data_IF_551182310569
#
_entry.id   IF_551182310569
#
_cell.length_a   1.000
_cell.length_b   1.000
_cell.length_c   1.000
_cell.angle_alpha   90.00
_cell.angle_beta   90.00
_cell.angle_gamma   90.00
#
_symmetry.space_group_name_H-M   'P 1'
#
loop_
_entity.id
_entity.type
_entity.pdbx_description
1 polymer ?
#
# COMPACT_ATOMS: atom_id res chain seq x y z
N UNK A 1 27.92 -2.94 0.20
CA UNK A 1 26.14 -3.37 0.45
C UNK A 1 25.67 -4.37 -0.67
N UNK A 2 25.20 -5.18 -0.71
CA UNK A 2 24.12 -5.72 -1.90
C UNK A 2 23.09 -5.06 -1.72
N UNK A 3 22.47 -4.96 -3.01
CA UNK A 3 21.36 -3.88 -3.67
C UNK A 3 20.76 -5.01 -4.76
N UNK A 4 19.55 -5.21 -4.75
CA UNK A 4 18.71 -5.29 -5.94
C UNK A 4 18.63 -3.82 -7.38
N UNK A 5 18.79 -3.73 -7.96
CA UNK A 5 18.56 -2.68 -9.22
C UNK A 5 17.51 -2.63 -10.09
N UNK A 6 17.13 -1.81 -10.72
CA UNK A 6 16.21 -1.66 -11.84
C UNK A 6 17.84 -0.85 -12.70
N UNK A 7 17.45 -1.49 -13.83
CA UNK A 7 19.03 -1.44 -15.05
C UNK A 7 18.18 -0.69 -16.01
N UNK A 8 16.88 -1.17 -16.14
CA UNK A 8 16.59 -0.93 -17.67
C UNK A 8 15.42 -1.89 -17.67
N UNK A 9 13.98 -1.26 -18.58
CA UNK A 9 12.72 -2.14 -18.71
C UNK A 9 13.06 -3.28 -18.58
N UNK A 10 12.39 -4.20 -17.80
CA UNK A 10 12.68 -5.84 -17.80
C UNK A 10 13.61 -6.22 -17.78
N UNK A 11 15.37 -5.77 -17.11
CA UNK A 11 16.56 -6.21 -17.05
C UNK A 11 16.54 -5.29 -15.33
N UNK A 12 17.09 -6.75 -14.33
CA UNK A 12 16.95 -6.17 -13.11
C UNK A 12 18.17 -6.66 -12.50
N UNK A 13 19.07 -6.82 -11.65
CA UNK A 13 20.50 -7.45 -11.04
C UNK A 13 20.42 -6.74 -9.46
N UNK A 14 21.27 -8.02 -9.19
CA UNK A 14 22.01 -7.91 -7.60
C UNK A 14 23.15 -7.78 -8.05
N UNK A 15 23.52 -6.61 -7.30
CA UNK A 15 24.87 -5.77 -7.35
C UNK A 15 25.12 -5.35 -5.83
N UNK A 16 26.95 -5.68 -6.21
CA UNK A 16 27.30 -4.77 -4.69
C UNK A 16 27.55 -3.05 -5.44
N UNK A 17 27.12 -1.96 -4.30
CA UNK A 17 26.94 -0.96 -4.25
C UNK A 17 27.81 -0.35 -2.69
N UNK A 18 27.94 1.05 -3.03
CA UNK A 18 28.83 1.19 -1.40
C UNK A 18 27.60 1.85 -0.66
N UNK A 19 27.95 1.64 0.79
CA UNK A 19 26.85 1.80 1.46
C UNK A 19 26.73 3.33 1.49
N UNK A 20 25.20 3.72 1.30
CA UNK A 20 24.45 5.45 1.74
C UNK A 20 25.45 5.90 2.36
N UNK A 21 25.72 7.15 2.23
CA UNK A 21 26.14 8.21 3.01
C UNK A 21 25.05 9.34 3.41
N UNK A 22 25.34 10.05 4.64
CA UNK A 22 24.37 10.87 4.94
C UNK A 22 24.72 12.45 4.37
N UNK A 23 23.77 13.00 3.89
CA UNK A 23 23.50 14.09 3.06
C UNK A 23 23.09 15.76 3.44
N UNK A 24 21.74 15.09 4.88
CA UNK A 24 21.47 16.13 5.21
C UNK A 24 21.43 16.02 6.87
N UNK A 25 21.52 16.94 7.49
CA UNK A 25 21.64 16.73 8.98
C UNK A 25 19.96 15.91 9.55
N UNK A 26 19.33 16.13 8.47
CA UNK A 26 17.56 15.84 8.98
C UNK A 26 18.03 14.09 8.52
N UNK A 27 18.78 13.51 7.71
CA UNK A 27 18.67 11.89 7.44
C UNK A 27 19.57 10.60 8.58
N UNK A 28 18.72 10.02 8.27
CA UNK A 28 19.12 8.74 9.19
C UNK A 28 19.66 7.66 7.63
N UNK A 29 20.73 6.57 8.15
CA UNK A 29 20.89 5.40 7.50
C UNK A 29 20.10 4.26 8.10
N UNK A 30 19.79 3.32 7.32
CA UNK A 30 18.82 2.62 8.25
C UNK A 30 19.55 0.93 7.53
N UNK A 31 20.10 -0.05 8.14
CA UNK A 31 20.02 -1.45 8.05
C UNK A 31 19.19 -2.32 7.99
N UNK A 32 18.88 -2.36 6.78
CA UNK A 32 17.25 -3.23 6.68
C UNK A 32 17.10 -4.37 6.93
N UNK A 33 16.44 -4.97 7.96
CA UNK A 33 16.29 -6.52 8.46
C UNK A 33 15.01 -7.12 7.45
N UNK A 34 14.48 -6.39 6.84
CA UNK A 34 12.76 -6.62 5.73
C UNK A 34 12.61 -5.40 5.36
N UNK A 35 12.60 -6.24 4.03
CA UNK A 35 11.71 -5.39 3.02
C UNK A 35 10.37 -6.04 2.50
N UNK A 36 10.21 -5.61 1.33
CA UNK A 36 8.82 -6.62 0.31
C UNK A 36 8.88 -5.89 -0.92
N UNK A 37 8.02 -6.56 -1.78
CA UNK A 37 7.43 -6.11 -3.42
C UNK A 37 6.23 -5.52 -3.40
N UNK A 38 6.13 -4.45 -3.83
CA UNK A 38 4.68 -4.22 -3.98
C UNK A 38 4.44 -4.00 -5.35
N UNK A 39 2.93 -3.72 -5.77
CA UNK A 39 2.77 -3.86 -7.55
C UNK A 39 3.51 -2.70 -8.19
N UNK A 40 4.01 -1.52 -7.34
CA UNK A 40 4.00 -0.52 -7.90
C UNK A 40 5.72 -0.62 -8.34
N UNK A 41 6.22 -2.04 -7.65
CA UNK A 41 7.78 -2.02 -7.93
C UNK A 41 7.73 -3.00 -9.54
N UNK A 42 6.66 -3.51 -9.69
CA UNK A 42 6.70 -3.91 -10.94
C UNK A 42 6.28 -3.30 -12.27
N UNK A 43 5.50 -1.84 -11.91
CA UNK A 43 5.20 -0.62 -12.68
C UNK A 43 6.86 -0.20 -13.14
N UNK A 44 7.67 -0.23 -11.86
CA UNK A 44 9.29 0.59 -12.20
C UNK A 44 9.60 -0.44 -13.32
N UNK A 45 9.61 -1.81 -13.13
CA UNK A 45 10.40 -2.73 -13.85
C UNK A 45 10.17 -2.72 -15.18
N UNK A 46 8.47 -1.96 -15.42
CA UNK A 46 8.12 -1.92 -16.89
C UNK A 46 8.52 -0.97 -17.19
N UNK A 47 9.24 0.23 -16.49
CA UNK A 47 9.11 0.80 -17.05
C UNK A 47 8.10 2.43 -17.44
N UNK A 48 7.32 1.77 -16.81
CA UNK A 48 5.90 2.45 -16.32
C UNK A 48 5.99 3.92 -15.57
N UNK A 49 6.97 3.94 -14.59
CA UNK A 49 7.48 5.60 -13.85
C UNK A 49 8.18 6.24 -14.50
N UNK A 50 7.89 7.03 -15.24
CA UNK A 50 8.98 8.09 -15.56
C UNK A 50 9.84 8.20 -14.54
N UNK A 51 9.85 8.94 -13.59
CA UNK A 51 10.68 9.25 -12.72
C UNK A 51 11.64 8.45 -12.17
N UNK A 52 11.24 7.14 -12.37
CA UNK A 52 12.83 6.19 -11.50
C UNK A 52 13.53 6.14 -12.86
N UNK A 53 14.68 6.38 -12.24
CA UNK A 53 15.89 6.66 -13.54
C UNK A 53 16.56 5.27 -13.11
N UNK A 54 17.13 4.47 -14.58
CA UNK A 54 17.76 3.33 -14.52
C UNK A 54 18.71 3.60 -13.49
N UNK A 55 19.54 2.25 -12.77
CA UNK A 55 20.37 2.31 -11.86
C UNK A 55 19.87 2.35 -10.16
N UNK A 56 18.41 2.85 -10.29
CA UNK A 56 17.57 2.91 -8.85
C UNK A 56 17.63 1.88 -8.17
N UNK A 57 17.70 1.54 -6.88
CA UNK A 57 17.27 0.66 -5.76
C UNK A 57 15.69 0.97 -5.91
N UNK A 58 15.14 -0.37 -6.31
CA UNK A 58 13.72 -0.42 -5.59
C UNK A 58 13.69 -0.06 -4.15
N UNK A 59 12.09 -0.42 -3.88
CA UNK A 59 11.39 -0.87 -2.90
C UNK A 59 11.34 0.33 -1.52
N UNK A 60 9.59 0.89 -1.54
CA UNK A 60 9.67 1.90 -0.32
C UNK A 60 9.03 0.90 0.95
N UNK A 61 8.74 0.11 1.31
CA UNK A 61 8.50 -0.74 2.24
C UNK A 61 9.53 -1.73 2.86
N UNK A 62 10.11 -0.97 4.47
CA UNK A 62 11.01 -1.83 5.36
C UNK A 62 10.58 -1.68 6.71
N UNK A 63 11.43 -2.27 7.22
CA UNK A 63 12.28 -1.89 8.62
C UNK A 63 13.45 -2.89 8.83
N UNK A 64 13.97 -2.32 10.04
CA UNK A 64 15.68 -2.16 9.79
C UNK A 64 15.79 -1.74 11.83
N UNK A 65 17.18 -1.38 11.68
CA UNK A 65 18.15 -0.69 13.05
C UNK A 65 18.67 0.24 12.07
N UNK A 66 18.65 1.52 13.00
CA UNK A 66 19.34 2.48 13.06
C UNK A 66 20.84 2.35 12.59
N UNK A 67 21.41 3.06 11.98
CA UNK A 67 22.77 2.59 11.43
C UNK A 67 24.01 3.69 12.20
N UNK A 68 23.27 5.01 11.49
CA UNK A 68 23.88 6.20 11.71
C UNK A 68 22.98 7.31 11.44
N UNK A 69 22.90 8.62 12.48
CA UNK A 69 22.11 9.55 11.62
C UNK A 69 22.54 10.87 11.63
N UNK A 70 22.36 12.03 11.10
CA UNK A 70 22.78 13.37 10.58
C UNK A 70 22.78 14.02 12.06
N UNK A 71 23.21 15.14 12.40
CA UNK A 71 23.45 16.04 13.34
C UNK A 71 22.01 16.54 14.13
N UNK A 72 20.49 17.03 12.88
CA UNK A 72 19.86 17.41 13.27
C UNK A 72 18.61 16.11 13.74
N UNK A 73 18.68 15.19 13.71
CA UNK A 73 18.04 13.72 14.27
C UNK A 73 18.02 13.72 15.18
N UNK A 74 16.98 13.97 15.78
CA UNK A 74 15.98 14.24 17.73
C UNK A 74 15.26 13.29 17.79
N UNK A 75 14.66 12.38 17.49
CA UNK A 75 13.71 11.36 17.89
C UNK A 75 14.32 10.19 17.60
N UNK A 76 15.72 9.95 17.28
CA UNK A 76 16.37 8.51 17.33
C UNK A 76 17.73 8.29 17.17
N UNK A 77 18.33 7.18 17.86
CA UNK A 77 19.83 7.33 18.02
C UNK A 77 20.38 5.99 16.98
N UNK A 78 21.78 5.76 16.97
CA UNK A 78 21.92 4.46 16.22
C UNK A 78 21.64 3.45 17.19
N UNK A 79 21.19 1.83 16.78
CA UNK A 79 20.96 1.03 17.76
C UNK A 79 19.10 0.75 17.67
N UNK A 80 18.61 1.94 17.71
CA UNK A 80 17.17 1.95 17.22
C UNK A 80 16.26 0.94 16.33
N UNK A 81 15.70 0.23 16.73
CA UNK A 81 14.98 -0.63 15.70
C UNK A 81 13.49 0.60 15.16
N UNK A 82 13.39 0.17 13.71
CA UNK A 82 12.96 1.62 13.26
C UNK A 82 11.90 0.68 11.62
N UNK A 83 10.33 1.53 11.73
CA UNK A 83 9.32 1.13 11.03
C UNK A 83 9.98 2.75 9.69
N UNK A 84 10.18 1.97 8.30
CA UNK A 84 10.27 2.93 7.28
C UNK A 84 9.17 3.49 6.76
N UNK A 85 8.43 4.67 7.01
CA UNK A 85 6.88 5.05 5.96
C UNK A 85 7.61 5.10 4.21
N UNK A 86 6.77 4.48 3.25
CA UNK A 86 7.04 4.72 1.99
C UNK A 86 6.59 5.96 1.47
N UNK A 87 6.38 7.06 2.90
CA UNK A 87 6.53 8.51 2.22
C UNK A 87 7.49 9.11 3.09
N UNK A 88 8.39 9.92 2.41
CA UNK A 88 8.89 10.82 3.21
C UNK A 88 8.76 12.23 3.10
N UNK A 89 8.85 12.68 4.58
CA UNK A 89 8.38 14.04 4.72
C UNK A 89 8.66 15.33 5.59
N UNK A 90 9.34 16.77 5.29
CA UNK A 90 9.85 17.27 6.16
C UNK A 90 9.06 17.71 7.44
N UNK A 91 7.61 17.27 7.24
CA UNK A 91 6.99 17.60 8.64
C UNK A 91 6.60 18.82 8.78
N UNK A 92 7.55 20.53 8.02
CA UNK A 92 6.92 21.72 7.87
C UNK A 92 6.51 22.51 6.87
N UNK A 93 6.41 21.86 5.83
CA UNK A 93 6.06 22.71 4.25
C UNK A 93 4.36 22.54 5.14
N UNK A 94 3.55 23.78 3.82
CA UNK A 94 2.44 24.24 3.95
C UNK A 94 1.47 22.76 3.92
N UNK A 95 1.87 21.98 2.77
CA UNK A 95 0.97 20.33 2.34
C UNK A 95 1.44 19.56 3.98
N UNK A 96 2.58 19.78 4.54
CA UNK A 96 2.83 18.80 6.01
C UNK A 96 2.08 19.33 6.96
N UNK A 97 2.07 20.59 6.89
CA UNK A 97 0.72 21.10 8.02
C UNK A 97 -0.11 21.01 7.88
N UNK A 98 -1.04 20.49 6.55
CA UNK A 98 -2.07 20.26 6.15
C UNK A 98 -2.58 18.58 6.27
N UNK A 99 -1.11 17.84 7.07
CA UNK A 99 -1.22 16.43 7.41
C UNK A 99 -1.42 15.71 5.89
N UNK A 100 -0.78 16.12 4.46
CA UNK A 100 -0.78 15.71 3.53
C UNK A 100 0.96 15.68 3.02
N UNK A 101 1.75 14.54 3.75
CA UNK A 101 2.83 14.13 3.75
C UNK A 101 2.96 13.69 2.13
N UNK A 102 2.53 12.77 1.27
CA UNK A 102 2.97 12.88 0.33
C UNK A 102 3.15 13.37 -0.50
N UNK A 103 2.65 14.63 -0.50
CA UNK A 103 2.48 16.22 -1.24
C UNK A 103 3.56 16.78 -0.67
N UNK A 104 4.74 16.21 0.33
CA UNK A 104 5.49 17.09 0.74
C UNK A 104 6.18 17.85 -0.54
N UNK A 105 6.83 19.28 -0.27
CA UNK A 105 6.69 20.24 -1.47
C UNK A 105 8.73 19.28 -1.60
N UNK A 106 9.56 18.70 -0.66
CA UNK A 106 10.83 18.35 -1.14
C UNK A 106 11.20 16.90 -1.43
N UNK A 107 10.14 16.14 -0.63
CA UNK A 107 9.91 14.22 -1.08
C UNK A 107 8.90 13.86 -1.08
N UNK A 108 8.07 13.34 -0.31
CA UNK A 108 6.92 12.46 -0.05
C UNK A 108 7.15 10.97 -1.38
N UNK A 109 6.83 10.37 -2.05
CA UNK A 109 6.96 9.15 -3.02
C UNK A 109 8.18 9.54 -3.44
N UNK A 110 9.25 9.32 -3.02
CA UNK A 110 10.94 9.61 -3.16
C UNK A 110 11.61 8.19 -3.36
N UNK A 111 11.25 7.47 -1.87
CA UNK A 111 12.20 5.71 -2.04
C UNK A 111 11.85 4.99 -2.71
N UNK A 112 12.91 3.93 -3.61
CA UNK A 112 12.82 3.31 -4.76
C UNK A 112 12.32 4.13 -5.92
N UNK A 113 11.90 5.58 -6.11
CA UNK A 113 11.68 6.30 -7.15
C UNK A 113 12.51 7.18 -7.32
N UNK A 114 12.82 8.45 -6.42
CA UNK A 114 14.16 9.56 -7.38
C UNK A 114 15.10 9.37 -6.31
N UNK A 115 14.86 8.61 -5.51
CA UNK A 115 16.17 7.67 -4.62
C UNK A 115 15.88 6.49 -4.64
N UNK A 116 17.28 6.33 -4.02
CA UNK A 116 17.47 4.73 -3.82
C UNK A 116 16.35 4.11 -2.66
N UNK A 117 15.61 2.99 -2.81
CA UNK A 117 15.18 2.36 -1.81
C UNK A 117 15.53 1.55 -1.16
N UNK A 118 14.93 0.54 0.05
CA UNK A 118 14.85 -0.28 0.64
C UNK A 118 15.21 -1.89 0.17
N UNK A 119 15.03 -2.38 -1.31
CA UNK A 119 15.42 -3.35 -1.46
C UNK A 119 16.61 -3.43 -1.46
N UNK A 120 17.72 -3.44 -0.32
CA UNK A 120 19.36 -3.21 -0.58
C UNK A 120 19.59 -3.55 1.37
N UNK A 121 20.62 -3.87 1.63
CA UNK A 121 21.24 -3.98 2.96
C UNK A 121 20.87 -2.73 4.03
N UNK A 122 21.71 -1.65 3.09
CA UNK A 122 21.08 0.14 3.59
C UNK A 122 20.42 0.81 3.18
N UNK A 123 19.92 1.78 3.09
CA UNK A 123 18.92 2.68 2.82
C UNK A 123 19.42 3.82 3.70
N UNK A 124 19.16 5.40 2.77
CA UNK A 124 19.16 6.81 3.48
C UNK A 124 18.19 6.82 3.59
N UNK A 125 17.51 7.35 4.45
CA UNK A 125 15.89 8.25 4.68
C UNK A 125 16.10 9.42 5.20
N UNK A 126 15.21 10.03 4.68
CA UNK A 126 15.45 12.02 4.54
C UNK A 126 14.62 12.32 5.67
N UNK A 127 14.94 13.10 6.25
CA UNK A 127 13.88 13.73 7.70
C UNK A 127 13.67 12.35 8.43
N UNK A 128 14.44 12.05 8.99
CA UNK A 128 14.06 10.69 9.82
C UNK A 128 13.31 10.95 10.77
N UNK A 129 13.47 12.42 11.93
CA UNK A 129 11.93 12.24 12.96
C UNK A 129 10.90 12.32 12.08
N UNK A 130 10.16 12.49 10.71
CA UNK A 130 9.30 12.20 10.33
C UNK A 130 8.79 11.30 9.28
N UNK A 131 9.93 10.58 8.92
CA UNK A 131 10.02 9.70 7.91
C UNK A 131 10.05 7.94 8.61
N UNK A 132 10.12 8.30 9.76
CA UNK A 132 10.74 6.45 10.66
C UNK A 132 9.79 6.75 11.72
N UNK A 133 9.33 5.18 12.01
CA UNK A 133 8.58 5.13 13.59
C UNK A 133 9.37 4.15 14.30
N UNK A 134 9.24 4.78 15.54
CA UNK A 134 9.60 3.44 16.06
C UNK A 134 8.94 2.35 16.55
N UNK A 135 9.55 1.46 16.57
CA UNK A 135 9.04 -0.20 16.70
C UNK A 135 9.74 -0.66 18.35
N UNK A 136 8.76 -1.26 19.02
CA UNK A 136 9.50 -2.05 19.75
C UNK A 136 10.44 -3.07 19.81
N UNK A 137 11.36 -3.38 20.45
CA UNK A 137 12.50 -4.45 20.63
C UNK A 137 11.42 -5.52 20.51
N UNK A 138 12.04 -6.52 19.89
CA UNK A 138 11.86 -7.66 19.69
C UNK A 138 9.72 -7.93 18.99
N UNK A 139 9.70 -6.77 18.35
CA UNK A 139 8.45 -6.85 17.61
C UNK A 139 8.62 -7.73 16.53
N UNK A 140 7.39 -7.99 15.93
CA UNK A 140 7.29 -8.66 14.60
C UNK A 140 7.57 -8.03 13.61
N UNK A 141 8.60 -8.20 12.86
CA UNK A 141 9.39 -7.46 11.71
C UNK A 141 8.48 -7.96 10.82
N UNK A 142 7.73 -8.96 10.71
CA UNK A 142 7.39 -9.01 9.49
C UNK A 142 5.76 -8.70 9.42
N UNK A 143 4.93 -8.60 10.40
CA UNK A 143 3.97 -8.00 10.62
C UNK A 143 3.90 -6.41 11.07
N UNK A 144 5.25 -5.87 11.50
CA UNK A 144 5.37 -4.53 10.76
C UNK A 144 5.73 -3.81 9.37
N UNK A 145 6.68 -4.64 8.77
CA UNK A 145 6.64 -3.99 7.36
C UNK A 145 5.36 -4.01 6.42
N UNK A 146 4.20 -4.69 6.79
CA UNK A 146 3.27 -4.10 6.25
C UNK A 146 2.27 -2.84 6.50
N UNK A 147 2.82 -2.37 7.80
CA UNK A 147 2.78 -0.99 7.90
C UNK A 147 3.04 0.20 7.63
N UNK A 148 4.59 -0.49 7.01
CA UNK A 148 5.14 0.61 5.83
C UNK A 148 3.91 1.30 4.60
N UNK A 149 3.11 0.42 4.23
CA UNK A 149 2.51 1.06 3.10
C UNK A 149 1.21 0.29 2.95
N UNK A 150 1.21 -0.76 2.51
CA UNK A 150 -0.23 -1.74 2.28
C UNK A 150 -1.07 -1.05 3.23
N UNK A 151 -1.28 -1.68 4.73
CA UNK A 151 -2.30 -1.23 6.05
C UNK A 151 -2.58 0.17 5.74
N UNK A 152 -1.60 1.63 5.78
CA UNK A 152 -1.83 2.84 5.78
C UNK A 152 -2.54 2.97 4.16
N UNK A 153 -2.00 2.72 3.59
CA UNK A 153 -2.99 2.54 1.87
C UNK A 153 -4.41 2.15 2.20
N UNK A 154 -4.38 1.34 2.53
CA UNK A 154 -5.80 0.39 2.20
C UNK A 154 -6.67 1.03 3.35
N UNK A 155 -6.34 1.55 4.38
CA UNK A 155 -7.18 2.57 5.62
C UNK A 155 -7.08 3.81 5.43
N UNK A 156 -6.59 4.50 4.77
CA UNK A 156 -6.31 5.90 4.43
C UNK A 156 -7.15 6.15 3.12
N UNK A 157 -6.57 5.65 2.31
CA UNK A 157 -7.04 5.91 0.70
C UNK A 157 -8.76 5.10 0.62
N UNK A 158 -8.99 4.00 0.88
CA UNK A 158 -10.10 2.61 0.70
C UNK A 158 -10.79 3.23 2.31
N UNK A 159 -10.59 3.02 3.43
CA UNK A 159 -11.59 2.94 4.74
C UNK A 159 -11.99 4.33 4.97
N UNK A 160 -11.41 5.16 5.21
CA UNK A 160 -11.30 6.80 5.26
C UNK A 160 -11.72 7.53 4.33
N UNK A 161 -10.81 7.59 3.01
CA UNK A 161 -11.63 8.11 2.29
C UNK A 161 -12.65 7.79 1.57
N UNK A 162 -12.91 6.85 1.88
CA UNK A 162 -14.63 5.94 1.84
C UNK A 162 -15.46 6.29 2.23
N UNK A 163 -15.27 7.01 3.41
CA UNK A 163 -16.10 7.57 4.79
C UNK A 163 -16.89 6.19 5.43
N UNK A 164 -16.06 5.07 5.26
CA UNK A 164 -16.52 4.05 5.83
C UNK A 164 -16.70 4.12 7.16
N UNK A 165 -18.73 3.68 7.52
CA UNK A 165 -18.47 3.80 8.98
C UNK A 165 -19.63 2.79 9.98
N UNK A 166 -19.96 2.55 10.90
CA UNK A 166 -20.92 1.67 11.79
C UNK A 166 -21.59 1.59 10.85
N UNK A 167 -22.30 0.23 10.25
CA UNK A 167 -23.10 -0.51 9.83
C UNK A 167 -23.41 0.08 8.30
N UNK A 168 -22.33 0.61 7.84
CA UNK A 168 -22.09 0.96 6.24
C UNK A 168 -22.61 -0.29 5.32
N UNK A 169 -22.86 -0.31 4.36
CA UNK A 169 -22.60 -1.48 3.26
C UNK A 169 -21.26 -1.06 2.30
N UNK A 170 -20.27 -1.83 2.21
CA UNK A 170 -19.03 -1.34 1.60
C UNK A 170 -18.73 -2.89 0.53
N UNK A 171 -18.98 -2.42 -0.40
CA UNK A 171 -18.31 -3.18 -1.52
C UNK A 171 -16.54 -2.84 -1.88
N UNK A 172 -15.79 -3.53 -2.09
CA UNK A 172 -14.46 -3.48 -2.46
C UNK A 172 -14.21 -4.26 -3.45
N UNK A 173 -13.73 -3.46 -4.94
CA UNK A 173 -13.58 -4.14 -6.54
C UNK A 173 -11.76 -4.59 -6.13
N UNK A 174 -11.41 -5.48 -6.16
CA UNK A 174 -10.44 -6.46 -6.34
C UNK A 174 -9.85 -6.95 -5.07
N UNK A 175 -10.10 -8.23 -5.06
CA UNK A 175 -9.11 -8.84 -3.69
C UNK A 175 -7.52 -9.12 -3.62
N UNK A 176 -6.92 -7.95 -4.14
CA UNK A 176 -5.10 -8.37 -3.93
C UNK A 176 -4.89 -7.82 -2.97
N UNK A 177 -3.41 -7.80 -3.09
CA UNK A 177 -2.94 -7.33 -1.45
C UNK A 177 -3.54 -6.24 -0.56
N UNK A 178 -3.95 -4.67 -1.61
CA UNK A 178 -4.41 -3.50 -1.49
C UNK A 178 -6.07 -3.83 -1.03
N UNK A 179 -6.43 -4.50 -1.66
CA UNK A 179 -8.41 -4.72 -1.39
C UNK A 179 -8.20 -5.50 -0.10
N UNK A 180 -7.54 -6.57 0.37
CA UNK A 180 -7.66 -7.36 1.37
C UNK A 180 -6.64 -6.19 2.79
N UNK A 181 -5.91 -5.59 2.24
CA UNK A 181 -5.78 -4.51 3.43
C UNK A 181 -6.91 -4.06 3.98
N UNK A 182 -7.52 -3.50 2.94
CA UNK A 182 -8.49 -2.00 2.96
C UNK A 182 -9.87 -3.49 3.70
N UNK A 183 -10.23 -4.06 3.28
CA UNK A 183 -11.10 -5.42 3.91
C UNK A 183 -10.52 -5.53 5.40
N UNK A 184 -9.24 -5.90 5.75
CA UNK A 184 -9.06 -5.78 7.34
C UNK A 184 -9.21 -4.76 8.31
N UNK A 185 -8.80 -3.64 7.45
CA UNK A 185 -8.96 -2.25 8.35
C UNK A 185 -10.51 -1.93 8.16
N UNK A 186 -11.01 -1.85 7.15
CA UNK A 186 -12.49 -1.62 7.40
C UNK A 186 -12.90 -2.05 8.28
N UNK A 187 -12.78 -2.71 8.85
CA UNK A 187 -13.41 -3.67 10.14
C UNK A 187 -13.82 -3.50 11.45
N UNK A 188 -12.58 -2.08 11.52
CA UNK A 188 -12.44 -1.08 12.35
C UNK A 188 -13.72 -0.33 12.83
N UNK A 189 -14.59 -0.47 11.90
CA UNK A 189 -16.05 0.63 12.16
C UNK A 189 -16.94 -0.30 12.04
N UNK A 190 -16.98 -1.73 12.09
CA UNK A 190 -18.07 -2.63 12.02
C UNK A 190 -18.70 -2.18 11.10
N UNK A 191 -18.66 -2.11 9.50
CA UNK A 191 -20.03 -2.19 8.84
C UNK A 191 -20.49 -3.30 9.05
N UNK A 192 -22.21 -3.04 8.45
CA UNK A 192 -23.26 -4.22 8.45
C UNK A 192 -22.64 -5.40 7.34
N UNK A 193 -22.06 -5.02 6.11
CA UNK A 193 -21.65 -5.49 5.08
C UNK A 193 -20.40 -5.28 4.23
N UNK A 194 -19.43 -6.19 4.08
CA UNK A 194 -18.31 -6.53 3.30
C UNK A 194 -18.27 -7.23 1.96
N UNK A 195 -18.29 -6.28 0.77
CA UNK A 195 -18.73 -7.30 -0.05
C UNK A 195 -17.39 -7.11 -1.38
N UNK A 196 -16.63 -8.19 -1.47
CA UNK A 196 -15.47 -8.44 -1.91
C UNK A 196 -15.36 -8.93 -3.05
N UNK A 197 -15.40 -8.24 -4.19
CA UNK A 197 -15.25 -8.59 -5.81
C UNK A 197 -14.08 -8.62 -6.41
N UNK A 198 -13.65 -9.98 -7.33
CA UNK A 198 -12.64 -10.11 -7.77
C UNK A 198 -12.66 -11.12 -9.45
N UNK A 199 -11.85 -11.34 -10.07
CA UNK A 199 -12.16 -12.23 -10.88
C UNK A 199 -11.53 -13.91 -10.53
N UNK A 200 -10.85 -14.01 -9.69
CA UNK A 200 -9.95 -14.84 -8.66
C UNK A 200 -10.80 -15.48 -8.10
N UNK A 201 -11.10 -16.79 -7.98
CA UNK A 201 -12.04 -17.57 -6.58
C UNK A 201 -10.89 -17.91 -5.48
N UNK A 202 -9.45 -17.78 -5.69
CA UNK A 202 -8.76 -18.24 -4.69
C UNK A 202 -8.27 -16.87 -4.15
N UNK A 203 -8.52 -16.24 -4.65
CA UNK A 203 -8.60 -14.28 -3.71
C UNK A 203 -9.70 -14.14 -2.80
N UNK A 204 -11.00 -14.90 -3.81
CA UNK A 204 -12.36 -14.46 -3.21
C UNK A 204 -12.36 -15.16 -1.72
N UNK A 205 -12.06 -16.54 -1.99
CA UNK A 205 -11.35 -17.22 -0.69
C UNK A 205 -10.87 -16.87 0.45
N UNK A 206 -9.44 -16.40 0.23
CA UNK A 206 -8.61 -15.62 0.76
C UNK A 206 -9.56 -14.63 1.63
N UNK A 207 -10.48 -13.60 0.63
CA UNK A 207 -11.05 -12.74 1.25
C UNK A 207 -12.60 -13.05 2.83
N UNK A 208 -12.93 -14.33 2.17
CA UNK A 208 -14.02 -15.16 2.79
C UNK A 208 -13.48 -15.44 4.60
N UNK A 209 -12.22 -15.66 4.42
CA UNK A 209 -11.25 -15.84 5.38
C UNK A 209 -10.66 -15.07 6.30
N UNK A 210 -10.86 -13.56 5.68
CA UNK A 210 -10.42 -12.25 6.41
C UNK A 210 -11.25 -11.98 6.77
N UNK A 211 -12.74 -12.33 6.60
CA UNK A 211 -13.62 -11.53 7.53
C UNK A 211 -14.76 -10.70 5.94
N UNK A 212 -14.92 -10.82 4.91
CA UNK A 212 -15.75 -10.59 3.82
C UNK A 212 -16.99 -11.24 4.29
N UNK A 213 -18.63 -10.23 4.19
CA UNK A 213 -19.76 -11.23 4.75
C UNK A 213 -19.81 -11.95 3.22
N UNK A 214 -20.10 -11.13 1.92
CA UNK A 214 -20.33 -11.60 0.81
C UNK A 214 -18.91 -11.77 -0.35
N UNK A 215 -18.79 -12.66 -1.29
CA UNK A 215 -17.67 -12.52 -2.31
C UNK A 215 -18.32 -12.95 -3.62
N UNK A 216 -18.13 -11.69 -4.38
CA UNK A 216 -18.46 -11.93 -6.15
C UNK A 216 -17.36 -12.51 -6.86
N UNK A 217 -17.47 -13.11 -7.60
CA UNK A 217 -16.47 -13.34 -8.27
C UNK A 217 -17.46 -12.79 -9.85
N UNK A 218 -16.69 -11.92 -10.48
CA UNK A 218 -16.79 -10.79 -11.83
C UNK A 218 -16.82 -11.31 -13.26
N UNK A 219 -16.30 -12.27 -12.94
CA UNK A 219 -15.96 -12.90 -14.38
C UNK A 219 -17.17 -13.32 -15.34
N UNK A 220 -18.86 -13.54 -15.21
CA UNK A 220 -19.62 -13.63 -15.51
C UNK A 220 -20.53 -11.96 -15.93
N UNK A 221 -19.69 -10.74 -15.74
CA UNK A 221 -20.24 -9.55 -16.16
C UNK A 221 -21.43 -9.17 -15.13
N UNK A 222 -22.01 -10.10 -14.14
CA UNK A 222 -23.50 -9.66 -13.52
C UNK A 222 -22.67 -9.12 -11.96
N UNK A 223 -21.40 -8.41 -11.41
CA UNK A 223 -21.42 -8.18 -10.04
C UNK A 223 -22.01 -6.99 -9.57
N UNK A 224 -22.45 -6.26 -10.60
CA UNK A 224 -23.04 -4.99 -10.09
C UNK A 224 -25.26 -5.12 -9.73
N UNK A 225 -25.26 -6.34 -10.43
CA UNK A 225 -26.40 -6.83 -10.15
C UNK A 225 -26.78 -7.73 -8.82
N UNK A 226 -25.35 -8.59 -8.91
CA UNK A 226 -25.60 -9.48 -7.76
C UNK A 226 -25.25 -8.39 -6.36
N UNK A 227 -24.49 -7.36 -6.22
CA UNK A 227 -24.35 -6.24 -5.19
C UNK A 227 -26.07 -5.86 -5.28
N UNK A 228 -26.34 -4.88 -5.89
CA UNK A 228 -28.01 -4.88 -6.18
C UNK A 228 -28.59 -6.26 -5.05
N UNK A 229 -28.76 -7.15 -5.11
CA UNK A 229 -29.39 -7.85 -4.71
C UNK A 229 -29.44 -8.22 -3.19
N UNK A 230 -28.04 -8.43 -2.57
CA UNK A 230 -27.37 -8.16 -1.54
C UNK A 230 -28.09 -6.77 -0.30
N UNK A 231 -28.01 -5.63 -1.26
CA UNK A 231 -28.21 -4.08 -0.94
C UNK A 231 -29.44 -4.12 -1.02
N UNK A 232 -30.66 -4.91 -1.10
CA UNK A 232 -32.25 -4.88 -1.79
C UNK A 232 -32.54 -3.61 -3.11
N UNK A 233 -31.30 -3.47 -3.64
CA UNK A 233 -31.65 -2.45 -4.90
C UNK A 233 -30.89 -1.04 -4.92
N UNK A 234 -30.39 -1.00 -3.36
CA UNK A 234 -30.27 0.46 -2.92
C UNK A 234 -28.90 0.65 -3.99
N UNK A 235 -27.58 -0.45 -3.96
CA UNK A 235 -26.32 0.49 -3.71
C UNK A 235 -25.76 -0.03 -2.30
N UNK A 236 -24.18 0.52 -2.54
CA UNK A 236 -23.14 -0.09 -1.57
C UNK A 236 -23.17 1.44 -0.72
N UNK A 237 -22.92 1.97 0.45
CA UNK A 237 -22.65 3.46 1.06
C UNK A 237 -21.33 3.68 0.68
N UNK A 238 -20.12 3.06 0.44
CA UNK A 238 -18.78 2.88 0.05
C UNK A 238 -18.31 2.10 -1.20
N UNK A 239 -18.16 1.97 -2.30
CA UNK A 239 -17.76 1.55 -3.06
C UNK A 239 -15.93 1.82 -3.86
N UNK A 240 -15.22 0.70 -3.28
CA UNK A 240 -13.85 0.91 -3.05
C UNK A 240 -13.00 0.46 -4.31
N UNK A 241 -12.45 1.10 -4.96
CA UNK A 241 -11.85 0.58 -6.15
C UNK A 241 -9.91 0.46 -6.40
N UNK A 242 -9.82 -1.26 -6.40
CA UNK A 242 -8.57 -1.21 -5.53
C UNK A 242 -7.57 -2.24 -6.62
N UNK A 243 -7.68 -1.85 -8.09
CA UNK A 243 -7.47 -2.48 -9.12
C UNK A 243 -6.71 -1.54 -9.78
N UNK A 244 -7.13 -0.55 -10.44
CA UNK A 244 -6.53 0.46 -10.98
C UNK A 244 -7.26 0.36 -12.72
N UNK A 245 -7.96 -0.21 -13.00
CA UNK A 245 -8.73 0.02 -14.33
C UNK A 245 -10.11 0.58 -14.52
N UNK A 246 -10.16 0.70 -15.88
CA UNK A 246 -11.17 1.37 -15.82
C UNK A 246 -12.83 0.53 -16.18
N UNK A 247 -12.70 -0.75 -16.27
CA UNK A 247 -14.09 -1.45 -15.73
C UNK A 247 -14.00 -2.20 -14.45
N UNK A 248 -13.11 -1.75 -13.68
CA UNK A 248 -13.36 -1.92 -11.84
C UNK A 248 -13.94 -0.53 -11.27
N UNK A 249 -13.37 0.90 -12.05
CA UNK A 249 -14.22 2.39 -11.96
C UNK A 249 -15.57 2.29 -11.81
N UNK A 250 -15.82 1.59 -13.79
CA UNK A 250 -16.86 1.57 -13.96
C UNK A 250 -17.90 0.63 -13.13
N UNK A 251 -17.63 -0.43 -12.54
CA UNK A 251 -18.47 -1.01 -11.58
C UNK A 251 -18.62 -0.17 -10.30
N UNK A 252 -17.46 0.28 -9.78
CA UNK A 252 -17.97 1.33 -8.46
C UNK A 252 -18.90 2.13 -8.81
N UNK A 253 -18.95 2.87 -9.58
CA UNK A 253 -20.28 4.02 -10.12
C UNK A 253 -20.96 3.32 -10.70
N UNK A 254 -21.12 2.19 -10.64
CA UNK A 254 -22.69 1.36 -11.33
C UNK A 254 -23.45 0.90 -9.74
N UNK A 255 -22.27 0.52 -8.98
CA UNK A 255 -23.04 -0.21 -7.47
C UNK A 255 -23.14 0.88 -6.69
N UNK A 256 -22.41 2.06 -6.63
CA UNK A 256 -22.60 2.83 -5.55
C UNK A 256 -24.05 3.64 -5.11
N UNK A 257 -24.84 3.80 -3.73
CA UNK A 257 -25.84 3.85 -3.55
C UNK A 257 -25.82 5.40 -3.79
N UNK A 258 -27.05 6.42 -4.21
CA UNK A 258 -27.31 7.67 -4.13
C UNK A 258 -26.91 7.76 -2.83
N UNK A 259 -26.31 9.55 -2.50
CA UNK A 259 -25.31 9.71 -1.57
C UNK A 259 -23.88 9.16 -0.92
N UNK A 260 -23.61 7.82 -1.51
CA UNK A 260 -22.51 6.99 -1.34
C UNK A 260 -21.08 7.58 -1.56
N UNK A 261 -20.34 6.87 -1.36
CA UNK A 261 -18.87 7.91 -1.95
C UNK A 261 -18.26 6.11 -2.92
N UNK A 262 -17.28 6.87 -4.02
CA UNK A 262 -16.87 5.95 -4.97
C UNK A 262 -15.25 6.63 -3.98
N UNK A 263 -14.21 5.67 -3.70
CA UNK A 263 -13.17 6.12 -2.93
C UNK A 263 -12.18 4.93 -3.91
N UNK A 264 -11.34 5.53 -4.72
CA UNK A 264 -10.25 4.92 -5.88
C UNK A 264 -8.93 5.05 -4.80
N UNK A 265 -8.15 3.28 -5.24
CA UNK A 265 -7.14 3.53 -4.75
C UNK A 265 -6.17 2.91 -5.47
N UNK A 266 -6.53 2.43 -6.71
CA UNK A 266 -6.16 2.08 -7.74
C UNK A 266 -4.88 2.69 -8.80
N UNK A 267 -4.02 2.21 -8.61
CA UNK A 267 -3.38 3.49 -9.94
C UNK A 267 -3.50 2.98 -11.51
N UNK A 268 -4.35 3.58 -11.70
CA UNK A 268 -5.27 3.53 -13.25
C UNK A 268 -3.77 4.18 -14.33
N UNK A 269 -3.57 3.62 -15.33
CA UNK A 269 -2.78 3.73 -16.37
C UNK A 269 -3.42 4.47 -17.89
N UNK A 270 -4.20 3.98 -18.03
CA UNK A 270 -5.58 3.98 -18.58
C UNK A 270 -6.64 5.42 -18.43
N UNK A 271 -6.90 6.03 -19.06
CA UNK A 271 -8.37 6.77 -19.19
C UNK A 271 -9.36 6.02 -18.90
N UNK A 272 -10.01 6.68 -17.91
CA UNK A 272 -11.57 5.98 -17.15
C UNK A 272 -12.81 7.36 -17.59
N UNK A 273 -13.65 6.48 -17.77
CA UNK A 273 -15.18 7.48 -18.56
C UNK A 273 -15.47 7.58 -17.16
N UNK A 274 -15.92 9.33 -17.11
CA UNK A 274 -16.95 9.19 -15.79
C UNK A 274 -18.06 9.63 -16.37
N UNK A 275 -19.11 8.84 -16.46
CA UNK A 275 -20.56 9.03 -16.51
C UNK A 275 -21.64 10.02 -15.81
N UNK A 276 -21.29 11.17 -16.01
CA UNK A 276 -21.50 12.75 -15.22
C UNK A 276 -23.11 12.56 -16.20
N UNK A 277 -23.41 12.51 -16.97
CA UNK A 277 -25.15 12.12 -17.76
C UNK A 277 -25.95 11.18 -16.72
N UNK A 278 -25.44 10.38 -15.96
CA UNK A 278 -26.08 8.95 -15.10
C UNK A 278 -25.87 9.59 -14.01
N UNK A 279 -24.44 10.35 -13.36
CA UNK A 279 -24.41 9.99 -11.98
C UNK A 279 -24.94 11.35 -11.54
N UNK A 280 -25.13 12.48 -12.22
CA UNK A 280 -24.87 14.28 -11.93
C UNK A 280 -26.11 14.42 -10.74
N UNK A 281 -27.14 13.49 -10.41
CA UNK A 281 -28.24 13.50 -9.82
C UNK A 281 -28.12 12.18 -8.67
N UNK A 282 -27.02 11.51 -8.89
CA UNK A 282 -26.94 11.13 -7.45
C UNK A 282 -26.64 11.12 -6.16
N UNK A 283 -25.85 12.60 -5.75
CA UNK A 283 -25.29 13.22 -4.83
C UNK A 283 -23.94 12.13 -4.23
N UNK A 284 -23.58 11.40 -5.38
CA UNK A 284 -22.04 11.27 -4.76
C UNK A 284 -21.17 11.57 -4.63
N UNK A 285 -20.07 11.07 -3.88
CA UNK A 285 -18.74 11.87 -3.93
C UNK A 285 -17.63 10.74 -4.62
N UNK A 286 -17.01 11.16 -5.44
CA UNK A 286 -15.52 10.26 -5.96
C UNK A 286 -14.16 10.72 -5.26
N UNK A 287 -13.85 10.03 -4.39
CA UNK A 287 -12.75 10.61 -4.55
C UNK A 287 -11.25 9.84 -4.15
N UNK A 288 -9.77 10.84 -4.87
CA UNK A 288 -8.87 9.91 -4.85
C UNK A 288 -8.10 10.52 -3.65
N UNK A 289 -7.21 9.46 -3.34
CA UNK A 289 -6.03 9.79 -2.26
C UNK A 289 -4.55 9.13 -2.71
N UNK A 290 -3.21 9.69 -2.48
CA UNK A 290 -1.93 9.16 -1.58
C UNK A 290 -2.06 8.56 -0.80
N UNK A 291 -1.52 7.86 -0.30
CA UNK A 291 -1.26 7.32 1.13
C UNK A 291 -0.13 8.44 1.88
N UNK A 292 -0.56 9.18 2.83
CA UNK A 292 0.08 10.49 4.00
C UNK A 292 0.97 9.08 4.86
N UNK A 293 0.76 8.23 5.64
CA UNK A 293 1.09 6.98 6.34
C UNK A 293 1.13 7.97 8.06
N UNK A 294 0.19 8.48 7.87
CA UNK A 294 -0.37 9.57 9.15
C UNK A 294 -1.29 8.68 10.00
N UNK A 295 -1.87 7.61 9.62
CA UNK A 295 -2.27 6.51 10.26
C UNK A 295 -1.19 5.67 10.99
N UNK A 296 0.00 5.06 10.35
CA UNK A 296 0.84 4.62 11.30
C UNK A 296 0.91 4.42 12.57
N UNK A 297 0.79 5.66 13.12
CA UNK A 297 1.08 5.16 14.47
C UNK A 297 -0.04 4.64 15.43
N UNK A 298 -0.98 4.84 14.85
CA UNK A 298 -2.55 4.28 15.22
C UNK A 298 -2.32 2.48 14.96
N UNK A 299 -2.32 2.49 13.69
CA UNK A 299 -2.16 1.06 13.19
C UNK A 299 -0.82 0.11 14.41
N UNK A 300 0.04 0.79 14.58
CA UNK A 300 0.88 0.07 15.48
C UNK A 300 0.64 -0.29 16.62
N UNK A 301 -0.46 0.46 17.54
CA UNK A 301 -0.86 0.20 18.49
C UNK A 301 -1.94 -0.79 18.16
N UNK A 302 -3.06 -1.26 17.14
CA UNK A 302 -4.01 -1.87 16.94
C UNK A 302 -3.13 -3.23 16.76
N UNK A 303 -1.94 -3.37 16.05
CA UNK A 303 -1.49 -4.95 15.86
C UNK A 303 -0.89 -5.10 17.12
N UNK A 304 -0.25 -3.93 17.95
CA UNK A 304 0.59 -4.33 19.14
C UNK A 304 -0.65 -4.88 19.92
N UNK A 305 -2.04 -4.09 20.20
CA UNK A 305 -3.31 -4.96 20.51
C UNK A 305 -3.86 -6.02 20.29
N UNK A 306 -3.32 -6.86 19.34
CA UNK A 306 -3.79 -8.04 18.65
C UNK A 306 -5.43 -8.11 18.10
N UNK A 307 -5.20 -6.39 17.45
CA UNK A 307 -6.67 -6.10 16.87
C UNK A 307 -7.10 -5.91 15.45
N UNK A 308 -5.84 -6.15 14.93
CA UNK A 308 -5.12 -6.88 13.18
C UNK A 308 -4.18 -7.74 13.39
N UNK A 309 -3.85 -8.84 12.48
CA UNK A 309 -2.82 -9.73 12.01
C UNK A 309 -2.50 -9.55 10.60
N UNK A 310 -1.37 -8.29 10.45
CA UNK A 310 -1.51 -8.12 8.66
C UNK A 310 0.01 -9.42 8.33
N UNK A 311 0.01 -10.14 9.27
CA UNK A 311 1.13 -11.28 8.92
C UNK A 311 0.09 -12.27 7.88
N UNK A 312 -1.33 -12.24 7.76
CA UNK A 312 -2.02 -13.12 7.09
C UNK A 312 -2.13 -12.57 5.80
N UNK A 313 -1.38 -11.07 5.10
CA UNK A 313 -0.98 -10.96 4.10
C UNK A 313 -0.12 -12.34 3.50
N UNK A 314 0.78 -12.27 4.64
CA UNK A 314 2.10 -12.78 3.94
C UNK A 314 2.57 -14.12 3.43
N UNK A 315 2.36 -14.19 1.86
CA UNK A 315 2.40 -15.64 1.18
C UNK A 315 3.86 -16.15 1.12
N UNK A 316 4.73 -15.39 0.85
CA UNK A 316 6.16 -16.14 0.11
C UNK A 316 7.15 -14.91 0.92
N UNK A 317 8.57 -15.93 1.18
CA UNK A 317 9.66 -15.71 1.99
C UNK A 317 10.62 -16.10 1.20
N UNK A 318 11.66 -14.71 1.41
CA UNK A 318 12.65 -14.85 0.16
C UNK A 318 13.79 -14.27 1.00
N UNK A 319 15.27 -14.01 0.90
CA UNK A 319 16.33 -13.59 1.04
C UNK A 319 16.77 -12.34 0.13
N UNK A 320 17.50 -11.80 0.51
CA UNK A 320 17.80 -10.65 -0.75
C UNK A 320 18.57 -11.39 -1.57
N UNK A 321 19.28 -12.03 -1.45
CA UNK A 321 20.26 -12.88 -2.67
C UNK A 321 19.03 -13.26 -3.43
N UNK A 322 18.32 -13.87 -3.20
CA UNK A 322 16.84 -14.45 -4.12
C UNK A 322 15.98 -13.55 -4.40
N UNK A 323 15.73 -12.46 -4.51
CA UNK A 323 15.04 -11.30 -4.70
C UNK A 323 14.41 -11.56 -6.20
N UNK A 324 15.36 -11.83 -7.16
CA UNK A 324 15.04 -12.47 -8.62
C UNK A 324 13.68 -13.28 -8.78
N UNK A 325 14.17 -14.09 -8.01
CA UNK A 325 12.63 -15.14 -8.11
C UNK A 325 11.59 -15.01 -7.14
N UNK A 326 12.16 -14.21 -6.16
CA UNK A 326 10.76 -13.51 -5.34
C UNK A 326 10.22 -12.72 -6.35
N UNK A 327 10.67 -11.66 -7.23
CA UNK A 327 9.80 -10.82 -8.64
C UNK A 327 9.41 -12.07 -9.33
N UNK A 328 9.97 -12.68 -10.04
CA UNK A 328 9.13 -13.77 -10.85
C UNK A 328 8.17 -14.90 -10.03
N UNK A 329 7.79 -14.93 -8.83
CA UNK A 329 6.98 -15.34 -7.84
C UNK A 329 5.61 -14.61 -8.02
N UNK A 330 6.33 -12.86 -7.44
CA UNK A 330 5.24 -11.99 -7.17
C UNK A 330 4.42 -11.74 -8.82
N UNK A 331 5.59 -11.26 -9.66
CA UNK A 331 4.90 -11.04 -11.20
C UNK A 331 3.86 -12.41 -11.39
N UNK A 332 3.97 -13.38 -11.19
CA UNK A 332 2.52 -14.26 -11.77
C UNK A 332 1.75 -14.76 -10.48
N UNK A 333 1.49 -14.16 -9.45
CA UNK A 333 0.83 -13.89 -8.53
C UNK A 333 -0.71 -14.77 -9.08
N UNK A 334 -0.91 -14.22 -10.39
CA UNK A 334 -2.29 -15.31 -10.26
C UNK A 334 -1.91 -17.35 -10.58
N UNK A 335 -0.71 -17.61 -10.79
CA UNK A 335 -0.55 -18.74 -10.87
C UNK A 335 0.16 -19.59 -9.45
N UNK A 336 1.10 -18.45 -8.62
CA UNK A 336 1.66 -18.72 -7.55
C UNK A 336 0.85 -18.38 -6.14
N UNK A 337 -0.17 -17.80 -6.51
CA UNK A 337 -1.27 -17.25 -4.93
C UNK A 337 -0.37 -16.21 -4.25
N UNK A 338 0.70 -15.40 -5.12
CA UNK A 338 1.31 -14.31 -4.72
C UNK A 338 0.50 -13.28 -3.50
N UNK A 339 0.55 -13.10 -2.46
CA UNK A 339 -0.51 -11.42 -1.81
C UNK A 339 1.06 -10.61 -1.36
N UNK A 340 1.37 -11.06 -0.25
CA UNK A 340 2.27 -10.07 0.09
C UNK A 340 4.05 -11.29 0.16
N UNK A 341 4.89 -10.68 -0.18
CA UNK A 341 6.00 -11.53 -0.39
C UNK A 341 7.27 -10.34 0.37
N UNK A 342 7.78 -11.45 1.47
CA UNK A 342 8.90 -10.65 2.28
C UNK A 342 9.94 -11.24 2.12
N UNK A 343 11.41 -10.06 2.04
CA UNK A 343 12.35 -10.08 1.88
C UNK A 343 13.16 -10.18 3.00
N UNK A 344 14.16 -11.12 3.55
CA UNK A 344 14.98 -10.96 4.46
C UNK A 344 16.49 -10.89 3.94
N UNK A 345 16.67 -9.43 4.70
CA UNK A 345 18.16 -8.67 4.11
C UNK A 345 19.16 -9.35 4.71
#
# INVERSE_FOLDING_TARGET
MKAFVYQVPDRKAVVNRPKPELRDAGDAIVSVTRTTICGTDLHILKGDVATCAPGRIPGHEGVGVIDSIGSGVTAFKPGDPVLISCITACGRCENCRRGMYSHCVTDGWILGNTIDGTQAEFVRIPHADTSLYPIPEGADEEALVMLSDIMPTGFECGVLNGKVAPGSSVAIVGAGPIGLATLLTAQFYSPAEIIMIDLDDNRLDVAKRFGATHVINSADGKAADAVKAITDGRGVDAAIEAVGIPATFELCTAIVAPGGVVANIGVHEAKVDLHLETLWSQNISITTRLVDTSTTPMLLKTVRGKKIDPTRLITHRFKLADILDAYDTFGRAAETRALKVIITV
#
